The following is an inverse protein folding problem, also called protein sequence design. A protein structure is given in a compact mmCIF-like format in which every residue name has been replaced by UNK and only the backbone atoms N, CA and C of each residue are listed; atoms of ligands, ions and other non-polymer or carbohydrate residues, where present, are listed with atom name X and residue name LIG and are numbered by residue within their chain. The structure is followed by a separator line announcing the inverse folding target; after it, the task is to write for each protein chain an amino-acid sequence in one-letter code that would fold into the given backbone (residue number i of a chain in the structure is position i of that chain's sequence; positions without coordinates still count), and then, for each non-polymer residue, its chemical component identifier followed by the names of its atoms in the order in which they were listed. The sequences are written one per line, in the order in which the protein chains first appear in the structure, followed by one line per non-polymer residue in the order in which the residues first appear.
data_IF_340591175564
#
_entry.id   IF_340591175564
#
_cell.length_a   1.000
_cell.length_b   1.000
_cell.length_c   1.000
_cell.angle_alpha   90.00
_cell.angle_beta   90.00
_cell.angle_gamma   90.00
#
_symmetry.space_group_name_H-M   'P 1'
#
loop_
_entity.id
_entity.type
_entity.pdbx_description
1 polymer ?
#
# COMPACT_ATOMS: atom_id res chain seq x y z
N UNK A 1 -8.30 -5.97 37.18
CA UNK A 1 -7.62 -6.57 36.19
C UNK A 1 -7.29 -5.17 35.24
N UNK A 2 -5.88 -4.69 35.13
CA UNK A 2 -5.23 -3.70 34.53
C UNK A 2 -5.02 -4.30 33.37
N UNK A 3 -5.32 -3.52 32.17
CA UNK A 3 -4.90 -3.83 31.19
C UNK A 3 -3.59 -3.43 30.73
N UNK A 4 -2.73 -4.09 30.92
CA UNK A 4 -1.40 -3.64 30.42
C UNK A 4 -0.97 -3.18 28.65
N UNK A 5 -1.70 -1.80 27.35
CA UNK A 5 -1.33 -1.48 27.17
C UNK A 5 -0.42 -0.38 26.76
N UNK A 6 0.70 -0.54 26.99
CA UNK A 6 1.85 0.43 27.03
C UNK A 6 1.93 0.80 25.37
N UNK A 7 1.09 1.56 25.00
CA UNK A 7 1.36 2.23 23.92
C UNK A 7 3.18 3.11 24.01
N UNK A 8 3.93 2.82 23.10
CA UNK A 8 5.44 3.03 23.36
C UNK A 8 4.88 4.99 23.05
N UNK A 9 5.28 5.50 24.46
CA UNK A 9 4.51 6.97 24.79
C UNK A 9 5.30 7.53 23.12
N UNK A 10 4.82 8.19 22.35
CA UNK A 10 5.18 8.74 20.93
C UNK A 10 6.30 10.02 21.18
N UNK A 11 7.47 9.72 21.39
CA UNK A 11 7.99 11.08 21.68
C UNK A 11 8.02 12.12 20.64
N UNK A 12 7.87 13.38 21.44
CA UNK A 12 7.41 14.62 20.47
C UNK A 12 9.19 14.82 19.72
N UNK A 13 8.37 14.87 18.51
CA UNK A 13 9.81 15.16 17.43
C UNK A 13 9.81 13.23 16.89
N UNK A 14 9.67 12.30 17.53
CA UNK A 14 10.13 10.88 16.70
C UNK A 14 9.12 10.74 15.15
N UNK A 15 9.01 10.69 14.08
CA UNK A 15 8.08 9.95 12.78
C UNK A 15 8.69 8.80 13.01
N UNK A 16 7.66 7.75 13.35
CA UNK A 16 8.03 7.13 13.31
C UNK A 16 6.70 5.73 12.19
N UNK A 17 5.84 6.77 12.00
CA UNK A 17 5.16 6.33 11.07
C UNK A 17 5.34 6.85 9.33
N UNK A 18 4.96 6.03 8.31
CA UNK A 18 4.71 6.73 6.96
C UNK A 18 3.56 7.93 7.37
N UNK A 19 4.31 9.19 5.72
CA UNK A 19 3.38 10.27 5.70
C UNK A 19 2.85 10.24 4.57
N UNK A 20 1.89 9.79 3.93
CA UNK A 20 0.68 9.81 2.75
C UNK A 20 0.12 10.47 2.36
N UNK A 21 0.83 11.48 1.16
CA UNK A 21 0.28 12.42 0.42
C UNK A 21 -1.02 12.29 -0.26
N UNK A 22 -1.85 13.32 -0.73
CA UNK A 22 -2.70 13.29 -1.68
C UNK A 22 -2.97 12.61 -2.41
N UNK A 23 -4.48 11.92 -2.52
CA UNK A 23 -4.75 10.91 -3.62
C UNK A 23 -4.42 10.00 -3.98
N UNK A 24 -3.40 9.57 -2.84
CA UNK A 24 -2.39 8.20 -2.63
C UNK A 24 -3.43 6.95 -2.31
N UNK A 25 -4.01 6.00 -3.58
CA UNK A 25 -4.77 4.79 -3.24
C UNK A 25 -3.48 3.49 -2.76
N UNK A 26 -4.13 3.31 -1.72
CA UNK A 26 -4.01 2.06 -0.80
C UNK A 26 -4.74 0.72 -0.76
N UNK A 27 -4.25 -0.21 -1.61
CA UNK A 27 -5.12 -1.40 -1.85
C UNK A 27 -4.76 -2.66 -0.78
N UNK A 28 -6.02 -3.41 -0.53
CA UNK A 28 -6.10 -4.23 0.80
C UNK A 28 -4.86 -5.32 0.89
N UNK A 29 -4.62 -5.57 1.88
CA UNK A 29 -3.27 -6.50 2.44
C UNK A 29 -1.92 -5.44 2.16
N UNK A 30 -1.88 -4.31 1.76
CA UNK A 30 -0.68 -3.76 1.79
C UNK A 30 0.21 -3.31 3.01
N UNK A 31 1.16 -3.36 3.40
CA UNK A 31 2.41 -2.55 4.40
C UNK A 31 3.13 -1.81 4.40
N UNK A 32 2.88 -0.98 5.11
CA UNK A 32 3.74 0.67 4.62
C UNK A 32 4.56 0.62 6.47
N UNK A 33 5.82 0.79 6.10
CA UNK A 33 6.52 0.77 7.86
C UNK A 33 7.55 1.64 7.36
N UNK A 34 7.57 2.52 8.78
CA UNK A 34 8.79 3.15 9.08
C UNK A 34 8.82 4.54 8.37
N UNK A 35 9.48 5.78 8.83
CA UNK A 35 9.50 6.88 8.71
C UNK A 35 9.22 7.13 7.49
N UNK A 36 8.78 6.74 6.13
CA UNK A 36 8.85 6.57 4.84
C UNK A 36 7.63 7.70 4.22
N UNK A 37 7.56 8.37 3.68
CA UNK A 37 6.96 8.98 2.43
C UNK A 37 6.13 8.79 1.34
N UNK A 38 5.05 8.61 0.83
CA UNK A 38 3.79 8.20 -0.11
C UNK A 38 3.90 9.82 -0.97
N UNK A 39 4.56 10.19 -1.90
CA UNK A 39 4.09 10.95 -2.36
C UNK A 39 2.80 11.60 -3.10
N UNK A 40 2.16 12.01 -3.42
CA UNK A 40 0.79 12.41 -3.94
C UNK A 40 0.18 11.25 -5.36
N UNK A 41 -0.52 10.87 -5.34
CA UNK A 41 -1.38 10.11 -6.25
C UNK A 41 -0.71 9.03 -6.33
N UNK A 42 0.39 8.57 -5.53
CA UNK A 42 1.07 7.31 -6.04
C UNK A 42 -0.11 5.93 -5.54
N UNK A 43 -0.03 4.81 -6.08
CA UNK A 43 -0.85 3.63 -5.76
C UNK A 43 0.06 2.37 -5.88
N UNK A 44 -0.42 2.37 -4.36
CA UNK A 44 0.00 1.10 -3.43
C UNK A 44 -0.49 -0.25 -3.54
N UNK A 45 -0.09 -1.42 -4.41
CA UNK A 45 -1.06 -2.58 -4.98
C UNK A 45 -1.17 -3.13 -3.96
N UNK A 46 -2.18 -4.09 -4.06
CA UNK A 46 -3.00 -5.01 -2.70
C UNK A 46 -1.35 -6.02 -2.78
N UNK A 47 -1.35 -6.27 -0.88
CA UNK A 47 -0.26 -7.20 -0.85
C UNK A 47 0.76 -6.83 -1.20
N UNK A 48 1.68 -5.75 -1.21
CA UNK A 48 2.76 -4.92 -1.32
C UNK A 48 3.38 -4.74 -0.24
N UNK A 49 4.88 -5.06 0.28
CA UNK A 49 5.61 -4.61 1.21
C UNK A 49 6.12 -3.39 1.17
N UNK A 50 6.06 -2.28 1.75
CA UNK A 50 7.03 -0.93 1.25
C UNK A 50 7.90 -0.61 2.59
N UNK A 51 8.77 -0.42 2.45
CA UNK A 51 9.99 0.23 3.37
C UNK A 51 11.03 1.54 2.93
N UNK A 52 10.45 1.83 1.72
CA UNK A 52 11.59 3.39 1.36
C UNK A 52 10.65 4.18 0.85
N UNK A 53 10.91 5.69 0.46
CA UNK A 53 10.45 6.16 -0.27
C UNK A 53 9.50 6.35 -1.25
N UNK A 54 8.08 6.66 -1.61
CA UNK A 54 7.22 6.37 -2.54
C UNK A 54 7.83 7.82 -3.51
N UNK A 55 7.82 7.79 -4.74
CA UNK A 55 7.90 8.95 -5.61
C UNK A 55 6.49 9.48 -6.11
N UNK A 56 6.08 10.67 -6.11
CA UNK A 56 4.68 10.96 -6.68
C UNK A 56 4.30 9.96 -7.88
N UNK A 57 2.73 9.82 -7.98
CA UNK A 57 2.40 9.17 -9.34
C UNK A 57 2.78 7.83 -9.44
N UNK A 58 3.66 7.47 -8.28
CA UNK A 58 4.62 5.71 -8.22
C UNK A 58 3.48 4.94 -8.58
N UNK A 59 3.48 3.64 -8.95
CA UNK A 59 2.54 3.01 -9.32
C UNK A 59 3.24 1.74 -8.67
N UNK A 60 3.56 1.18 -7.16
CA UNK A 60 4.24 0.16 -6.86
C UNK A 60 3.03 -1.16 -6.89
N UNK A 61 3.44 -2.43 -7.40
CA UNK A 61 2.87 -3.89 -7.91
C UNK A 61 3.34 -4.87 -7.51
N UNK A 62 3.02 -5.85 -6.92
CA UNK A 62 3.44 -7.37 -6.49
C UNK A 62 4.29 -8.12 -7.96
N UNK A 63 5.26 -8.25 -7.46
CA UNK A 63 6.18 -8.95 -8.52
C UNK A 63 5.67 -10.23 -9.32
N UNK A 64 4.79 -10.00 -9.85
CA UNK A 64 4.21 -11.41 -10.79
C UNK A 64 3.07 -11.52 -10.43
N UNK A 65 1.71 -11.00 -11.27
CA UNK A 65 0.39 -11.80 -11.01
C UNK A 65 0.56 -12.52 -12.54
N UNK A 66 -0.29 -13.58 -12.17
CA UNK A 66 -0.73 -14.12 -13.56
C UNK A 66 -2.22 -14.04 -13.94
N UNK A 67 -2.93 -12.95 -14.41
CA UNK A 67 -4.07 -12.45 -15.04
C UNK A 67 -4.46 -13.58 -15.93
N UNK A 68 -5.08 -14.20 -15.31
CA UNK A 68 -5.68 -15.35 -16.47
C UNK A 68 -6.57 -14.17 -17.12
N UNK A 69 -6.01 -14.23 -18.66
CA UNK A 69 -7.62 -13.44 -19.63
C UNK A 69 -8.76 -14.53 -19.63
N UNK A 70 -9.42 -14.34 -18.51
CA UNK A 70 -10.56 -15.12 -18.63
C UNK A 70 -11.23 -14.85 -20.37
N UNK A 71 -10.63 -15.26 -21.26
CA UNK A 71 -11.69 -14.43 -23.02
C UNK A 71 -13.10 -15.50 -23.00
N UNK A 72 -13.92 -14.77 -22.73
CA UNK A 72 -15.35 -14.95 -23.01
C UNK A 72 -14.96 -14.73 -24.51
N UNK A 73 -14.44 -15.53 -25.60
CA UNK A 73 -14.72 -15.85 -27.00
C UNK A 73 -16.16 -15.43 -27.21
N UNK A 74 -16.54 -14.42 -27.34
CA UNK A 74 -17.80 -14.46 -27.92
C UNK A 74 -18.15 -15.43 -29.48
N UNK A 75 -18.80 -16.60 -29.00
CA UNK A 75 -19.08 -17.56 -30.05
C UNK A 75 -19.98 -17.69 -30.36
N UNK A 76 -21.04 -16.56 -31.06
CA UNK A 76 -22.24 -16.21 -31.21
C UNK A 76 -21.55 -16.92 -32.72
N UNK A 77 -22.56 -17.70 -33.26
CA UNK A 77 -22.49 -18.55 -34.75
C UNK A 77 -23.07 -20.05 -34.37
N UNK A 78 -24.53 -19.95 -34.69
CA UNK A 78 -25.21 -21.18 -35.56
C UNK A 78 -27.00 -20.60 -35.04
#
# INVERSE_FOLDING_TARGET
MRRLETQPELRPGLRLTPVVGDGVVVYPNSVLVGPITVGDGAVIGAGVYVDTDVSQGAVIRPAGRLAQRSSTANRGGD
#
